data_IF_028348720821
#
_entry.id   IF_028348720821
#
_cell.length_a   1.000
_cell.length_b   1.000
_cell.length_c   1.000
_cell.angle_alpha   90.00
_cell.angle_beta   90.00
_cell.angle_gamma   90.00
#
_symmetry.space_group_name_H-M   'P 1'
#
loop_
_entity.id
_entity.type
_entity.pdbx_description
1 polymer ?
#
# COMPACT_ATOMS: atom_id res chain seq x y z
N UNK A 1 -49.24 122.98 -48.15
CA UNK A 1 -50.56 124.15 -47.96
C UNK A 1 -50.24 124.25 -48.98
N UNK A 2 -51.50 125.64 -49.76
CA UNK A 2 -51.42 126.45 -50.42
C UNK A 2 -52.21 127.24 -49.31
N UNK A 3 -51.60 128.60 -49.75
CA UNK A 3 -52.31 130.12 -48.67
C UNK A 3 -52.81 130.56 -50.25
N UNK A 4 -53.80 130.44 -50.98
CA UNK A 4 -54.21 131.64 -52.03
C UNK A 4 -54.26 132.80 -51.08
N UNK A 5 -53.34 133.36 -51.10
CA UNK A 5 -53.56 134.80 -50.90
C UNK A 5 -54.93 135.50 -51.23
N UNK A 6 -56.17 135.36 -50.92
CA UNK A 6 -56.97 136.72 -51.52
C UNK A 6 -56.36 138.47 -51.23
N UNK A 7 -55.76 138.75 -52.10
CA UNK A 7 -55.36 139.53 -51.78
C UNK A 7 -56.55 140.99 -52.37
N UNK A 8 -57.27 141.55 -51.57
CA UNK A 8 -58.07 142.74 -52.43
C UNK A 8 -57.81 143.71 -52.42
N UNK A 9 -58.18 143.61 -54.03
CA UNK A 9 -57.85 145.07 -55.05
C UNK A 9 -58.67 146.19 -54.64
N UNK A 10 -58.49 146.70 -53.71
CA UNK A 10 -58.80 147.57 -53.11
C UNK A 10 -59.74 149.33 -54.19
N UNK A 11 -59.35 148.62 -55.17
CA UNK A 11 -59.05 149.52 -56.72
C UNK A 11 -60.66 150.14 -56.51
N UNK A 12 -61.07 151.68 -56.76
CA UNK A 12 -61.83 152.51 -56.76
C UNK A 12 -62.54 151.95 -58.13
N UNK A 13 -63.90 151.45 -58.37
CA UNK A 13 -64.81 151.37 -59.54
C UNK A 13 -64.92 152.50 -59.85
N UNK A 14 -65.34 152.48 -61.26
CA UNK A 14 -65.97 153.50 -62.14
C UNK A 14 -67.41 153.94 -61.44
N UNK A 15 -67.67 154.91 -61.34
CA UNK A 15 -68.46 155.63 -60.71
C UNK A 15 -70.17 156.09 -62.01
N UNK A 16 -70.08 154.90 -62.94
CA UNK A 16 -71.09 154.72 -64.45
C UNK A 16 -71.26 153.19 -63.58
N UNK A 17 -72.33 153.34 -63.18
CA UNK A 17 -72.73 151.57 -62.34
C UNK A 17 -72.13 150.66 -63.76
N UNK A 18 -72.85 150.63 -64.62
CA UNK A 18 -72.43 149.80 -66.07
C UNK A 18 -71.50 149.25 -66.59
N UNK A 19 -70.18 150.38 -66.32
CA UNK A 19 -69.15 150.74 -66.60
C UNK A 19 -68.53 149.74 -65.83
N UNK A 20 -68.36 149.42 -64.41
CA UNK A 20 -67.84 148.97 -63.21
C UNK A 20 -66.22 148.95 -63.11
N UNK A 21 -65.71 148.90 -64.09
CA UNK A 21 -63.98 149.06 -64.12
C UNK A 21 -63.15 149.52 -63.15
N UNK A 22 -62.29 148.70 -62.26
CA UNK A 22 -61.45 149.51 -61.58
C UNK A 22 -60.40 150.66 -62.14
N UNK A 23 -60.31 151.98 -61.61
CA UNK A 23 -59.82 153.10 -61.74
C UNK A 23 -58.32 153.06 -61.45
N UNK A 24 -57.45 153.05 -62.27
CA UNK A 24 -55.95 153.15 -62.32
C UNK A 24 -55.64 154.75 -61.82
N UNK A 25 -55.35 154.82 -60.48
CA UNK A 25 -55.26 156.35 -60.05
C UNK A 25 -53.46 156.57 -59.65
N UNK A 26 -52.77 157.30 -60.66
CA UNK A 26 -51.24 157.48 -60.36
C UNK A 26 -50.65 157.98 -58.76
N UNK A 27 -51.70 158.33 -57.92
CA UNK A 27 -51.35 159.20 -56.42
C UNK A 27 -51.25 160.44 -56.36
N UNK A 28 -51.58 161.04 -58.18
CA UNK A 28 -51.80 162.46 -58.04
C UNK A 28 -52.66 163.44 -58.37
N UNK A 29 -53.41 164.61 -57.60
CA UNK A 29 -54.06 165.31 -58.11
C UNK A 29 -55.06 164.85 -57.30
N UNK A 30 -56.86 165.08 -58.02
CA UNK A 30 -57.70 164.20 -57.44
C UNK A 30 -58.07 163.24 -58.09
N UNK A 31 -58.54 161.90 -57.50
CA UNK A 31 -58.71 160.33 -58.09
C UNK A 31 -59.75 160.95 -59.38
N UNK A 32 -59.56 160.29 -60.55
CA UNK A 32 -61.05 160.37 -61.12
C UNK A 32 -61.83 159.61 -60.57
N UNK A 33 -63.40 159.70 -60.75
CA UNK A 33 -64.54 159.44 -60.80
C UNK A 33 -65.14 158.44 -61.84
N UNK A 34 -64.33 158.44 -62.86
CA UNK A 34 -64.93 158.05 -64.28
C UNK A 34 -63.83 157.93 -65.11
N UNK A 35 -63.84 156.53 -65.96
CA UNK A 35 -62.73 156.58 -66.98
C UNK A 35 -62.55 157.70 -67.81
N UNK A 36 -61.63 158.10 -67.87
CA UNK A 36 -61.38 159.50 -68.87
C UNK A 36 -61.58 158.87 -70.31
N UNK A 37 -61.24 157.60 -70.83
CA UNK A 37 -60.69 157.56 -72.08
C UNK A 37 -62.49 156.72 -72.59
N UNK A 38 -63.02 156.25 -71.89
CA UNK A 38 -64.03 154.97 -72.51
C UNK A 38 -65.39 156.01 -73.06
N UNK A 39 -65.46 155.90 -74.02
CA UNK A 39 -66.39 156.38 -74.72
C UNK A 39 -67.88 155.66 -74.79
N UNK A 40 -69.17 156.27 -74.71
CA UNK A 40 -70.61 155.51 -75.37
C UNK A 40 -71.35 155.78 -76.32
N UNK A 41 -72.01 155.62 -76.78
CA UNK A 41 -72.78 155.98 -78.29
C UNK A 41 -73.03 157.04 -78.25
N UNK A 42 -72.94 157.76 -79.46
CA UNK A 42 -73.24 159.10 -79.05
C UNK A 42 -72.24 160.07 -78.89
N UNK A 43 -70.98 159.56 -78.43
CA UNK A 43 -69.75 160.48 -78.06
C UNK A 43 -69.77 160.56 -76.63
N UNK A 44 -70.72 160.19 -75.95
CA UNK A 44 -70.67 160.82 -74.39
C UNK A 44 -69.86 159.80 -73.52
N UNK A 45 -69.06 160.68 -72.05
CA UNK A 45 -68.05 160.29 -71.59
C UNK A 45 -68.93 159.28 -70.40
N UNK A 46 -67.81 158.38 -69.79
CA UNK A 46 -68.88 157.75 -68.68
C UNK A 46 -69.27 158.96 -67.43
N UNK A 47 -68.68 160.25 -66.87
CA UNK A 47 -69.12 161.28 -66.67
C UNK A 47 -70.49 161.55 -66.68
N UNK A 48 -70.94 161.46 -67.61
CA UNK A 48 -72.11 162.08 -68.86
C UNK A 48 -72.94 161.25 -68.34
N UNK A 49 -72.95 159.81 -69.11
CA UNK A 49 -73.52 158.53 -68.71
C UNK A 49 -73.95 158.44 -67.10
N UNK A 50 -73.09 158.99 -66.34
CA UNK A 50 -73.77 158.35 -64.87
C UNK A 50 -74.41 160.15 -64.44
N UNK A 51 -74.26 160.97 -65.15
CA UNK A 51 -75.10 162.24 -64.82
C UNK A 51 -76.31 162.02 -65.53
N UNK A 52 -76.57 161.64 -66.70
CA UNK A 52 -77.75 161.03 -67.40
C UNK A 52 -78.06 159.98 -66.51
N UNK A 53 -77.42 159.11 -66.04
CA UNK A 53 -78.30 158.30 -64.91
C UNK A 53 -79.14 158.80 -63.77
N UNK A 54 -78.09 159.81 -63.39
CA UNK A 54 -78.81 160.37 -61.91
C UNK A 54 -79.90 161.35 -62.40
N UNK A 55 -79.92 161.90 -63.78
CA UNK A 55 -81.03 162.49 -64.09
C UNK A 55 -82.24 162.08 -63.92
N UNK A 56 -82.60 160.25 -64.51
CA UNK A 56 -83.30 159.86 -64.89
C UNK A 56 -83.85 159.10 -63.71
N UNK A 57 -82.78 158.68 -62.52
CA UNK A 57 -83.01 158.29 -61.06
C UNK A 57 -84.04 159.22 -60.19
N UNK A 58 -83.70 160.33 -60.77
CA UNK A 58 -84.17 161.86 -60.17
C UNK A 58 -85.77 161.69 -60.69
N UNK A 59 -85.68 161.93 -61.86
CA UNK A 59 -86.47 161.85 -62.91
C UNK A 59 -87.77 161.17 -62.92
N UNK A 60 -87.69 159.96 -62.78
CA UNK A 60 -88.57 159.02 -62.12
C UNK A 60 -88.87 158.36 -60.32
N UNK A 61 -87.92 159.22 -59.78
CA UNK A 61 -88.27 159.72 -57.82
C UNK A 61 -87.47 158.11 -57.73
N UNK A 62 -86.33 158.12 -57.80
CA UNK A 62 -86.02 156.13 -58.08
C UNK A 62 -84.58 156.75 -56.95
N UNK A 63 -84.22 157.57 -56.74
CA UNK A 63 -82.76 158.30 -55.87
C UNK A 63 -83.10 157.62 -54.78
N UNK A 64 -84.68 157.97 -53.66
CA UNK A 64 -84.46 157.92 -52.38
C UNK A 64 -84.95 156.02 -52.05
N UNK A 65 -86.05 156.00 -53.16
CA UNK A 65 -86.30 153.83 -53.01
C UNK A 65 -84.63 153.37 -53.23
N UNK A 66 -83.75 153.90 -54.10
CA UNK A 66 -82.22 152.97 -54.04
C UNK A 66 -81.24 153.48 -52.92
N UNK A 67 -81.27 154.75 -52.55
CA UNK A 67 -80.50 154.64 -51.23
C UNK A 67 -80.93 154.17 -50.07
N UNK A 68 -82.17 153.75 -50.29
CA UNK A 68 -82.96 153.06 -48.76
C UNK A 68 -82.49 151.76 -48.67
N UNK A 69 -82.38 151.25 -49.90
CA UNK A 69 -81.79 149.39 -49.98
C UNK A 69 -80.47 149.67 -50.24
N UNK A 70 -79.38 150.13 -50.76
CA UNK A 70 -78.22 150.47 -50.80
C UNK A 70 -78.17 150.59 -48.82
N UNK A 71 -78.29 151.28 -48.17
CA UNK A 71 -78.37 151.58 -47.03
C UNK A 71 -78.79 150.13 -46.01
N UNK A 72 -79.88 149.52 -46.72
CA UNK A 72 -80.28 147.97 -46.03
C UNK A 72 -79.28 146.83 -46.30
N UNK A 73 -78.69 147.29 -47.86
CA UNK A 73 -78.13 145.90 -48.00
C UNK A 73 -76.30 146.07 -47.18
N UNK A 74 -75.94 147.53 -46.95
CA UNK A 74 -75.30 147.77 -46.06
C UNK A 74 -75.11 147.37 -44.67
N UNK A 75 -76.43 147.48 -44.10
CA UNK A 75 -76.76 146.36 -42.96
C UNK A 75 -76.93 145.58 -42.71
N UNK A 76 -77.22 144.98 -43.80
CA UNK A 76 -76.94 143.59 -44.09
C UNK A 76 -75.54 143.00 -43.86
N UNK A 77 -74.94 143.56 -44.80
CA UNK A 77 -73.22 143.10 -45.13
C UNK A 77 -72.85 143.44 -43.41
N UNK A 78 -72.87 144.47 -42.95
CA UNK A 78 -72.26 144.40 -41.47
C UNK A 78 -72.77 143.44 -40.90
N UNK A 79 -73.49 142.60 -40.30
CA UNK A 79 -74.02 141.88 -39.71
C UNK A 79 -73.52 140.34 -40.28
N UNK A 80 -73.64 140.11 -41.78
CA UNK A 80 -73.01 139.13 -42.42
C UNK A 80 -71.91 139.08 -42.31
N UNK A 81 -70.75 139.33 -42.53
CA UNK A 81 -69.38 139.69 -42.71
C UNK A 81 -69.00 139.52 -41.60
N UNK A 82 -69.29 139.96 -40.02
CA UNK A 82 -68.88 138.91 -38.47
C UNK A 82 -69.51 137.76 -38.46
N UNK A 83 -70.77 137.53 -39.36
CA UNK A 83 -71.06 136.04 -39.10
C UNK A 83 -70.93 134.85 -39.80
N UNK A 84 -69.72 135.52 -41.05
CA UNK A 84 -69.44 134.57 -41.90
C UNK A 84 -67.83 134.40 -41.51
N UNK A 85 -66.90 135.59 -41.56
CA UNK A 85 -65.78 135.27 -40.05
C UNK A 85 -65.54 134.38 -38.75
N UNK A 86 -67.06 134.35 -38.22
CA UNK A 86 -67.50 133.22 -37.14
C UNK A 86 -67.23 131.77 -37.42
N UNK A 87 -68.28 131.60 -38.10
CA UNK A 87 -68.39 130.88 -39.13
C UNK A 87 -67.56 129.96 -39.75
N UNK A 88 -66.53 130.76 -40.57
CA UNK A 88 -64.78 130.49 -40.72
C UNK A 88 -64.04 130.06 -39.84
N UNK A 89 -64.14 131.28 -38.57
CA UNK A 89 -63.41 130.76 -37.51
C UNK A 89 -63.63 128.98 -37.14
N UNK A 90 -64.85 129.20 -36.84
CA UNK A 90 -65.88 128.00 -36.31
C UNK A 90 -65.30 126.51 -37.44
N UNK A 91 -65.55 126.80 -38.54
CA UNK A 91 -65.07 125.82 -39.31
C UNK A 91 -63.40 124.70 -39.29
N UNK A 92 -62.36 126.91 -39.02
CA UNK A 92 -61.14 126.49 -39.02
C UNK A 92 -60.76 125.59 -37.57
N UNK A 93 -61.41 125.70 -36.46
CA UNK A 93 -61.20 124.96 -35.25
C UNK A 93 -61.92 123.76 -35.17
N UNK A 94 -63.06 122.99 -36.20
CA UNK A 94 -63.22 122.10 -36.27
C UNK A 94 -61.99 121.40 -37.03
N UNK A 95 -61.50 121.87 -38.18
CA UNK A 95 -60.88 121.46 -38.65
C UNK A 95 -59.55 121.37 -38.44
N UNK A 96 -58.96 122.13 -37.60
CA UNK A 96 -57.94 121.90 -36.37
C UNK A 96 -58.38 120.73 -35.18
N UNK A 97 -59.31 120.78 -34.40
CA UNK A 97 -59.84 119.53 -33.74
C UNK A 97 -59.81 118.32 -34.53
N UNK A 98 -60.52 117.95 -35.87
CA UNK A 98 -60.40 116.78 -36.66
C UNK A 98 -58.70 116.33 -36.95
N UNK A 99 -58.30 117.43 -37.26
CA UNK A 99 -56.48 116.88 -37.77
C UNK A 99 -56.20 116.65 -36.34
N UNK A 100 -56.24 117.14 -35.32
CA UNK A 100 -55.29 116.66 -33.94
C UNK A 100 -56.22 115.54 -33.39
N UNK A 101 -57.21 115.03 -33.73
CA UNK A 101 -57.92 113.98 -33.15
C UNK A 101 -57.41 112.84 -33.77
N UNK A 102 -57.24 113.14 -35.44
CA UNK A 102 -56.87 112.30 -36.77
C UNK A 102 -55.52 111.63 -35.77
N UNK A 103 -54.70 112.63 -35.58
CA UNK A 103 -53.16 112.79 -34.84
C UNK A 103 -52.89 111.72 -34.28
N UNK A 104 -53.37 112.05 -33.09
CA UNK A 104 -53.47 111.48 -31.93
C UNK A 104 -54.37 109.59 -31.90
N UNK A 105 -55.02 109.72 -32.40
CA UNK A 105 -55.34 108.10 -33.59
C UNK A 105 -54.55 107.52 -34.27
N UNK A 106 -53.90 108.27 -34.91
CA UNK A 106 -53.23 107.28 -35.61
C UNK A 106 -51.81 107.20 -35.18
N UNK A 107 -51.33 108.00 -33.87
CA UNK A 107 -50.01 107.74 -32.73
C UNK A 107 -50.66 106.34 -31.52
N UNK A 108 -51.93 106.36 -31.38
CA UNK A 108 -52.43 105.51 -30.27
C UNK A 108 -52.45 103.72 -31.78
N UNK A 109 -52.76 104.18 -32.94
CA UNK A 109 -52.91 103.01 -33.62
C UNK A 109 -51.39 102.59 -33.75
N UNK A 110 -50.15 103.38 -34.16
CA UNK A 110 -48.78 102.86 -34.39
C UNK A 110 -48.31 102.69 -32.46
N UNK A 111 -48.65 103.30 -32.13
CA UNK A 111 -47.94 102.70 -30.27
C UNK A 111 -48.58 101.36 -30.31
N UNK A 112 -49.80 100.83 -30.40
CA UNK A 112 -50.93 99.74 -30.11
C UNK A 112 -50.04 98.32 -30.85
N UNK A 113 -49.49 99.26 -32.70
CA UNK A 113 -49.15 98.12 -33.07
C UNK A 113 -47.60 97.48 -32.72
N UNK A 114 -47.03 98.85 -32.32
CA UNK A 114 -46.01 98.35 -31.73
C UNK A 114 -45.66 97.95 -30.62
N UNK A 115 -47.08 97.50 -30.20
CA UNK A 115 -46.93 96.94 -28.23
C UNK A 115 -47.04 95.68 -28.85
N UNK A 116 -47.93 95.25 -29.73
CA UNK A 116 -48.73 93.75 -30.25
C UNK A 116 -47.45 93.43 -30.84
N UNK A 117 -46.49 93.96 -32.09
CA UNK A 117 -45.85 93.47 -32.27
C UNK A 117 -44.12 92.59 -31.14
N UNK A 118 -43.91 94.31 -30.10
CA UNK A 118 -42.93 93.57 -29.35
C UNK A 118 -43.61 92.65 -28.33
N UNK A 119 -44.93 92.19 -28.48
CA UNK A 119 -46.14 91.17 -27.39
C UNK A 119 -45.50 89.80 -28.63
N UNK A 120 -45.76 90.16 -30.02
CA UNK A 120 -45.34 88.63 -30.71
C UNK A 120 -44.23 88.08 -30.76
N UNK A 121 -42.98 88.98 -30.58
CA UNK A 121 -41.99 88.93 -30.38
C UNK A 121 -41.10 88.27 -29.03
N UNK A 122 -41.71 88.83 -27.71
CA UNK A 122 -41.47 88.21 -27.18
C UNK A 122 -41.98 87.00 -26.57
N UNK A 123 -43.15 86.55 -27.43
CA UNK A 123 -43.79 85.16 -26.87
C UNK A 123 -43.18 84.12 -28.20
N UNK A 124 -42.44 84.69 -29.49
CA UNK A 124 -41.98 83.65 -30.13
C UNK A 124 -40.56 83.48 -29.43
N UNK A 125 -39.73 84.30 -28.68
CA UNK A 125 -38.49 84.00 -28.02
C UNK A 125 -38.93 83.43 -26.80
N UNK A 126 -39.98 83.41 -26.54
CA UNK A 126 -39.98 82.70 -24.35
C UNK A 126 -40.90 80.91 -25.32
N UNK A 127 -40.95 80.78 -26.36
CA UNK A 127 -41.51 79.32 -27.32
C UNK A 127 -40.01 79.38 -27.34
N UNK A 128 -39.13 79.80 -28.48
CA UNK A 128 -37.86 79.18 -28.35
C UNK A 128 -37.31 79.12 -27.22
N UNK A 129 -36.81 79.57 -25.99
CA UNK A 129 -36.49 79.34 -24.81
C UNK A 129 -36.55 77.87 -24.36
N UNK A 130 -38.20 78.05 -24.10
CA UNK A 130 -38.44 76.91 -23.70
C UNK A 130 -38.60 75.72 -24.37
N UNK A 131 -38.44 76.01 -25.82
CA UNK A 131 -38.32 74.57 -26.83
C UNK A 131 -36.96 74.53 -26.52
N UNK A 132 -35.93 74.97 -26.39
CA UNK A 132 -34.36 74.74 -26.34
C UNK A 132 -34.06 74.38 -24.60
N UNK A 133 -34.93 74.69 -23.74
CA UNK A 133 -34.61 74.32 -22.39
C UNK A 133 -35.23 72.28 -22.31
N UNK A 134 -36.05 72.02 -22.96
CA UNK A 134 -36.76 70.94 -23.11
C UNK A 134 -35.57 70.13 -23.81
N UNK A 135 -35.29 70.42 -24.79
CA UNK A 135 -33.65 70.14 -25.83
C UNK A 135 -32.79 69.72 -24.65
N UNK A 136 -32.17 70.80 -24.11
CA UNK A 136 -31.45 70.39 -22.92
C UNK A 136 -31.66 69.32 -21.77
N UNK A 137 -32.90 69.20 -21.53
CA UNK A 137 -33.30 68.74 -20.25
C UNK A 137 -33.26 66.92 -20.90
N UNK A 138 -33.99 66.89 -22.23
CA UNK A 138 -33.71 65.34 -22.87
C UNK A 138 -32.18 64.90 -23.40
N UNK A 139 -31.38 65.78 -23.86
CA UNK A 139 -29.88 65.89 -23.67
C UNK A 139 -29.15 65.21 -22.89
N UNK A 140 -29.44 65.86 -21.31
CA UNK A 140 -28.84 65.85 -20.15
C UNK A 140 -29.30 63.90 -19.86
N UNK A 141 -30.87 63.75 -19.91
CA UNK A 141 -31.31 62.30 -19.36
C UNK A 141 -31.36 61.61 -20.34
N UNK A 142 -31.05 61.97 -21.82
CA UNK A 142 -30.08 60.53 -22.33
C UNK A 142 -28.77 60.56 -21.85
N UNK A 143 -28.23 61.71 -21.85
CA UNK A 143 -26.46 61.23 -21.53
C UNK A 143 -26.65 60.63 -20.16
N UNK A 144 -27.41 60.64 -18.85
CA UNK A 144 -27.21 59.94 -18.06
C UNK A 144 -27.66 58.87 -18.20
N UNK A 145 -28.87 58.48 -18.76
CA UNK A 145 -28.97 57.09 -19.52
C UNK A 145 -27.72 56.54 -20.22
N UNK A 146 -26.84 56.81 -20.87
CA UNK A 146 -25.64 56.29 -21.48
C UNK A 146 -24.97 56.22 -20.71
N UNK A 147 -24.70 56.85 -20.06
CA UNK A 147 -23.51 56.47 -18.65
C UNK A 147 -24.00 55.27 -17.51
N UNK A 148 -25.32 55.61 -17.27
CA UNK A 148 -25.94 54.62 -15.88
C UNK A 148 -25.69 53.12 -17.30
N UNK A 149 -25.82 53.33 -18.50
CA UNK A 149 -25.68 51.82 -19.32
C UNK A 149 -24.19 50.96 -18.99
N UNK A 150 -23.09 52.46 -19.81
CA UNK A 150 -22.05 52.12 -19.76
C UNK A 150 -21.65 51.23 -18.61
N UNK A 151 -22.09 52.37 -17.39
CA UNK A 151 -21.62 51.47 -15.90
C UNK A 151 -22.19 50.23 -15.91
N UNK A 152 -23.64 49.98 -15.87
CA UNK A 152 -23.95 48.13 -16.39
C UNK A 152 -23.20 47.58 -16.68
N UNK A 153 -22.49 47.96 -17.82
CA UNK A 153 -21.98 47.39 -19.00
C UNK A 153 -20.16 46.50 -17.98
N UNK A 154 -19.88 47.86 -18.00
CA UNK A 154 -18.56 47.41 -16.72
C UNK A 154 -18.39 46.62 -15.93
N UNK A 155 -19.85 46.86 -14.58
CA UNK A 155 -19.79 45.70 -14.24
C UNK A 155 -20.30 44.74 -14.81
N UNK A 156 -20.74 44.44 -14.96
CA UNK A 156 -21.02 43.09 -16.00
C UNK A 156 -19.97 42.35 -16.67
N UNK A 157 -19.28 43.38 -16.94
CA UNK A 157 -17.44 43.03 -17.33
C UNK A 157 -16.81 42.54 -16.17
N UNK A 158 -16.65 43.13 -15.04
CA UNK A 158 -16.09 42.91 -14.09
C UNK A 158 -16.58 41.50 -13.18
N UNK A 159 -17.80 41.71 -13.28
CA UNK A 159 -18.45 40.26 -12.90
C UNK A 159 -18.22 38.99 -13.52
N UNK A 160 -18.19 38.98 -14.98
CA UNK A 160 -17.90 37.75 -15.57
C UNK A 160 -15.55 38.02 -15.21
N UNK A 161 -15.11 38.56 -15.17
CA UNK A 161 -13.83 38.63 -14.68
C UNK A 161 -13.71 37.45 -13.47
N UNK A 162 -14.18 37.83 -12.56
CA UNK A 162 -14.48 37.62 -11.42
C UNK A 162 -14.53 36.60 -11.25
N UNK A 163 -16.04 35.71 -12.16
CA UNK A 163 -16.27 34.33 -12.76
C UNK A 163 -15.25 33.84 -12.77
N UNK A 164 -14.49 33.98 -14.03
CA UNK A 164 -13.48 33.52 -14.40
C UNK A 164 -12.53 32.83 -13.80
N UNK A 165 -11.90 34.73 -13.28
CA UNK A 165 -10.91 33.84 -12.33
C UNK A 165 -11.27 32.71 -11.12
N UNK A 166 -12.68 33.05 -10.53
CA UNK A 166 -13.03 31.75 -9.48
C UNK A 166 -12.76 30.43 -9.89
N UNK A 167 -13.42 30.50 -11.69
CA UNK A 167 -13.68 29.02 -12.15
C UNK A 167 -11.66 28.84 -12.61
N UNK A 168 -10.99 29.33 -13.07
CA UNK A 168 -9.76 28.59 -12.87
C UNK A 168 -8.85 28.73 -11.45
N UNK A 169 -9.21 29.38 -10.34
CA UNK A 169 -8.74 28.29 -9.30
C UNK A 169 -9.07 27.46 -9.19
N UNK A 170 -10.69 27.41 -8.84
CA UNK A 170 -11.27 25.93 -9.01
C UNK A 170 -10.60 25.01 -9.21
N UNK A 171 -10.30 25.37 -10.85
CA UNK A 171 -9.47 24.28 -11.59
C UNK A 171 -8.20 23.61 -11.26
N UNK A 172 -7.30 24.70 -10.85
CA UNK A 172 -6.27 24.67 -10.26
C UNK A 172 -6.34 23.76 -9.05
N UNK A 173 -7.14 24.11 -7.86
CA UNK A 173 -7.36 23.51 -6.70
C UNK A 173 -7.66 22.04 -7.06
N UNK A 174 -8.75 21.63 -8.03
CA UNK A 174 -9.06 20.15 -8.38
C UNK A 174 -7.64 19.56 -9.20
N UNK A 175 -6.96 20.23 -9.70
CA UNK A 175 -5.98 19.98 -10.49
C UNK A 175 -5.09 19.25 -9.63
N UNK A 176 -4.42 20.20 -8.04
CA UNK A 176 -3.24 19.93 -7.61
C UNK A 176 -3.87 18.65 -6.43
N UNK A 177 -5.51 19.29 -6.20
CA UNK A 177 -5.73 17.83 -5.46
C UNK A 177 -5.71 16.59 -5.85
N UNK A 178 -6.17 16.19 -7.30
CA UNK A 178 -5.97 15.13 -8.07
C UNK A 178 -3.96 14.52 -8.26
N UNK A 179 -3.21 15.76 -8.02
CA UNK A 179 -2.04 15.48 -8.17
C UNK A 179 -1.66 14.66 -6.94
N UNK A 180 -1.90 15.45 -5.68
CA UNK A 180 -1.62 15.27 -4.63
C UNK A 180 -2.30 13.32 -4.47
N UNK A 181 -3.51 12.90 -4.39
CA UNK A 181 -4.15 11.94 -4.81
C UNK A 181 -3.09 10.97 -5.52
N UNK A 182 -2.73 11.13 -6.62
CA UNK A 182 -1.94 10.03 -7.75
C UNK A 182 -0.83 10.33 -6.91
N UNK A 183 0.10 11.14 -6.49
CA UNK A 183 1.14 11.41 -5.87
C UNK A 183 1.46 10.34 -4.15
N UNK A 184 0.07 10.17 -3.78
CA UNK A 184 -0.20 9.36 -2.21
C UNK A 184 -0.60 8.49 -3.04
N UNK A 185 -1.31 7.95 -4.13
CA UNK A 185 -1.21 6.11 -4.84
C UNK A 185 0.06 5.39 -5.10
N UNK A 186 0.79 6.47 -5.82
CA UNK A 186 2.05 6.03 -5.92
C UNK A 186 3.35 5.60 -5.68
N UNK A 187 2.71 6.33 -4.02
CA UNK A 187 3.97 6.21 -2.55
C UNK A 187 3.18 5.14 -2.01
N UNK A 188 1.59 4.30 -1.88
CA UNK A 188 0.85 3.90 -1.59
C UNK A 188 1.51 2.34 -2.31
N UNK A 189 1.69 2.36 -3.69
CA UNK A 189 2.06 1.18 -4.56
C UNK A 189 3.33 0.86 -4.48
N UNK A 190 4.52 1.89 -3.85
CA UNK A 190 5.51 1.29 -3.64
C UNK A 190 6.10 0.79 -2.54
N UNK A 191 5.52 1.21 -1.28
CA UNK A 191 5.12 1.08 -0.44
C UNK A 191 4.54 -0.56 0.04
N UNK A 192 3.74 -0.79 -0.72
CA UNK A 192 3.21 -2.12 -0.87
C UNK A 192 4.37 -3.31 -1.75
N UNK A 193 5.15 -2.82 -2.29
CA UNK A 193 5.96 -3.35 -3.52
C UNK A 193 7.12 -3.82 -2.40
N UNK A 194 7.99 -2.60 -1.50
CA UNK A 194 8.65 -2.54 -0.89
C UNK A 194 8.12 -4.31 0.54
N UNK A 195 7.36 -4.09 0.63
CA UNK A 195 6.96 -4.89 2.21
C UNK A 195 6.65 -6.48 1.67
N UNK A 196 6.42 -6.32 -0.02
CA UNK A 196 6.07 -7.89 -0.94
C UNK A 196 7.59 -8.24 -0.83
N UNK A 197 8.31 -7.63 -1.14
CA UNK A 197 9.97 -7.68 -1.70
C UNK A 197 10.25 -8.34 -0.49
N UNK A 198 9.91 -7.54 1.11
CA UNK A 198 10.91 -8.16 2.40
C UNK A 198 10.12 -9.37 2.77
N UNK A 199 9.01 -9.47 2.74
CA UNK A 199 7.79 -11.00 2.69
C UNK A 199 8.54 -11.89 1.66
N UNK A 200 9.42 -11.99 0.83
CA UNK A 200 9.46 -13.19 -0.14
C UNK A 200 10.76 -12.92 0.57
N UNK A 201 11.71 -12.33 0.35
CA UNK A 201 13.29 -12.35 1.11
C UNK A 201 13.10 -13.09 2.25
N UNK A 202 12.05 -12.53 3.74
CA UNK A 202 11.30 -13.23 4.57
C UNK A 202 11.62 -14.84 4.35
N UNK A 203 10.64 -15.04 3.45
CA UNK A 203 10.25 -16.71 3.17
C UNK A 203 11.25 -17.27 2.36
N UNK A 204 12.33 -17.05 1.44
CA UNK A 204 13.15 -17.47 1.29
C UNK A 204 14.13 -17.72 2.35
N UNK A 205 14.59 -16.90 3.29
CA UNK A 205 15.72 -17.33 4.29
C UNK A 205 15.06 -18.50 5.33
N UNK A 206 14.20 -18.10 5.61
CA UNK A 206 13.14 -19.43 6.20
C UNK A 206 13.35 -20.65 5.44
N UNK A 207 13.00 -20.78 4.49
CA UNK A 207 13.40 -21.92 3.54
C UNK A 207 15.21 -22.76 3.73
N UNK A 208 15.86 -21.37 3.22
CA UNK A 208 17.03 -21.95 3.30
C UNK A 208 17.45 -21.89 4.70
N UNK A 209 17.17 -21.50 5.82
CA UNK A 209 17.17 -22.37 7.13
C UNK A 209 16.45 -23.19 7.34
N UNK A 210 15.45 -23.96 6.87
CA UNK A 210 14.78 -25.14 7.07
C UNK A 210 16.02 -26.42 6.34
N UNK A 211 16.10 -26.14 4.92
CA UNK A 211 16.81 -27.10 3.73
C UNK A 211 18.26 -27.36 4.93
N UNK A 212 19.20 -26.56 5.42
CA UNK A 212 19.95 -26.67 6.01
C UNK A 212 19.92 -27.37 7.60
N UNK A 213 18.55 -27.41 8.45
CA UNK A 213 18.06 -27.90 9.42
C UNK A 213 18.10 -29.36 8.86
N UNK A 214 17.32 -29.29 7.81
CA UNK A 214 16.96 -31.06 7.19
C UNK A 214 18.30 -31.43 6.63
N UNK A 215 19.64 -31.08 6.20
CA UNK A 215 20.73 -31.34 5.83
C UNK A 215 21.91 -31.67 7.21
N UNK A 216 21.46 -31.19 8.07
CA UNK A 216 22.47 -31.63 9.25
C UNK A 216 21.31 -32.40 10.59
N UNK A 217 19.98 -32.92 10.46
CA UNK A 217 19.17 -33.63 10.11
C UNK A 217 19.26 -34.98 9.73
N UNK A 218 19.75 -35.03 8.82
CA UNK A 218 20.13 -35.96 7.84
C UNK A 218 21.31 -36.77 7.97
N UNK A 219 22.73 -35.99 8.16
CA UNK A 219 24.15 -36.13 8.66
C UNK A 219 24.35 -36.45 10.05
N UNK A 220 23.27 -35.75 11.03
CA UNK A 220 22.99 -36.76 12.67
C UNK A 220 22.81 -38.00 12.02
N UNK A 221 21.58 -38.21 11.48
CA UNK A 221 20.88 -39.53 11.50
C UNK A 221 21.68 -40.77 10.46
N UNK A 222 22.90 -40.24 9.83
CA UNK A 222 23.99 -40.84 8.81
C UNK A 222 24.92 -41.30 9.89
N UNK A 223 25.40 -40.05 11.02
CA UNK A 223 26.01 -40.82 12.38
C UNK A 223 25.80 -41.99 13.24
N UNK A 224 24.07 -41.56 13.15
CA UNK A 224 23.86 -42.63 14.28
C UNK A 224 23.56 -43.48 13.89
N UNK A 225 23.38 -43.91 12.81
CA UNK A 225 23.18 -45.31 11.96
C UNK A 225 24.70 -45.88 11.17
N UNK A 226 25.58 -44.97 11.59
CA UNK A 226 27.46 -45.49 11.68
C UNK A 226 27.80 -46.27 13.38
N UNK A 227 27.06 -45.24 13.65
CA UNK A 227 27.17 -45.87 15.31
C UNK A 227 26.49 -47.17 15.50
N UNK A 228 25.01 -47.39 15.35
CA UNK A 228 24.48 -48.36 15.53
C UNK A 228 25.24 -49.68 14.97
N UNK A 229 25.61 -49.22 13.42
CA UNK A 229 26.17 -50.42 12.89
C UNK A 229 27.89 -50.56 13.32
N UNK A 230 28.90 -49.38 14.31
CA UNK A 230 29.57 -50.12 14.94
C UNK A 230 28.96 -51.02 16.41
N UNK A 231 27.92 -50.46 17.10
CA UNK A 231 27.64 -51.18 18.27
C UNK A 231 27.23 -52.42 17.78
N UNK A 232 26.52 -52.71 16.62
CA UNK A 232 26.28 -54.31 16.20
C UNK A 232 27.54 -54.77 16.16
N UNK A 233 28.50 -54.68 15.46
CA UNK A 233 29.67 -55.39 15.27
C UNK A 233 30.59 -55.76 16.61
N UNK A 234 30.44 -54.57 17.24
CA UNK A 234 31.44 -54.35 18.80
C UNK A 234 30.45 -56.01 19.67
N UNK A 235 28.77 -55.49 19.59
CA UNK A 235 28.22 -56.98 19.81
C UNK A 235 28.25 -58.20 19.85
N UNK A 236 28.72 -57.98 18.44
CA UNK A 236 28.84 -59.93 17.63
C UNK A 236 30.57 -60.11 18.34
N UNK A 237 31.10 -59.04 18.05
CA UNK A 237 32.70 -59.32 18.96
C UNK A 237 32.74 -60.01 20.30
N UNK A 238 32.21 -59.06 20.98
CA UNK A 238 31.59 -59.43 22.37
C UNK A 238 31.08 -61.28 22.90
N UNK A 239 29.80 -61.06 21.53
CA UNK A 239 29.10 -62.47 22.09
C UNK A 239 30.11 -63.47 21.44
N UNK A 240 31.41 -63.44 20.07
CA UNK A 240 32.31 -64.60 19.97
C UNK A 240 33.21 -64.87 20.62
N UNK A 241 34.00 -63.98 21.50
CA UNK A 241 34.56 -63.48 22.76
C UNK A 241 34.24 -64.07 24.09
N UNK A 242 32.72 -64.32 23.71
CA UNK A 242 32.06 -64.95 25.11
C UNK A 242 31.93 -66.51 24.84
N UNK A 243 31.77 -66.78 23.53
CA UNK A 243 31.88 -68.05 22.93
C UNK A 243 33.44 -69.17 23.43
N UNK A 244 34.26 -67.74 22.60
CA UNK A 244 35.62 -68.81 22.85
C UNK A 244 36.14 -68.68 24.00
N UNK A 245 35.75 -68.20 25.30
CA UNK A 245 35.98 -68.09 26.70
C UNK A 245 35.03 -69.01 27.37
N UNK A 246 33.89 -69.70 26.31
CA UNK A 246 33.19 -70.39 27.05
C UNK A 246 33.57 -72.06 26.44
N UNK A 247 33.78 -71.93 25.26
CA UNK A 247 34.42 -73.27 25.11
C UNK A 247 36.22 -73.23 25.52
N UNK A 248 36.89 -72.72 25.72
CA UNK A 248 38.12 -72.54 26.05
C UNK A 248 37.67 -72.61 27.87
N UNK A 249 36.85 -71.97 28.97
CA UNK A 249 36.44 -73.29 30.18
C UNK A 249 35.46 -74.54 30.00
N UNK A 250 34.85 -74.98 29.11
CA UNK A 250 34.84 -76.27 28.67
C UNK A 250 36.16 -77.41 28.26
N UNK A 251 36.79 -76.90 27.68
CA UNK A 251 37.93 -77.66 27.43
C UNK A 251 38.80 -77.85 28.71
N UNK A 252 39.09 -76.91 28.99
CA UNK A 252 40.10 -76.32 30.63
C UNK A 252 39.40 -77.35 31.75
N UNK A 253 37.69 -77.52 31.88
CA UNK A 253 36.87 -78.24 32.99
C UNK A 253 37.41 -79.88 32.44
N UNK A 254 37.43 -80.00 30.94
CA UNK A 254 37.31 -81.43 30.65
C UNK A 254 38.90 -82.09 30.60
N UNK A 255 40.10 -80.85 30.55
CA UNK A 255 41.48 -81.67 30.69
C UNK A 255 41.70 -81.16 32.28
N UNK A 256 40.84 -80.90 32.93
CA UNK A 256 40.60 -81.39 35.01
C UNK A 256 40.03 -82.16 35.34
N UNK A 257 38.93 -82.88 34.15
CA UNK A 257 38.80 -83.99 34.51
C UNK A 257 39.45 -85.45 34.05
N UNK A 258 40.60 -85.12 32.84
CA UNK A 258 41.39 -86.11 32.59
C UNK A 258 42.29 -86.33 33.50
N UNK A 259 42.69 -85.15 34.11
CA UNK A 259 43.73 -85.25 34.94
C UNK A 259 43.17 -86.32 35.93
N UNK A 260 42.14 -85.45 36.76
CA UNK A 260 41.17 -85.97 37.92
C UNK A 260 41.20 -87.85 37.89
N UNK A 261 40.94 -87.94 36.58
CA UNK A 261 40.97 -89.57 35.68
C UNK A 261 42.25 -90.09 36.19
N UNK A 262 43.03 -89.56 35.39
CA UNK A 262 44.75 -89.81 35.22
C UNK A 262 45.36 -89.69 36.65
N UNK A 263 45.09 -88.62 37.88
CA UNK A 263 45.18 -89.41 38.95
C UNK A 263 44.50 -89.97 39.93
N UNK A 264 43.23 -90.70 39.39
CA UNK A 264 42.74 -91.88 40.11
C UNK A 264 43.32 -92.80 39.87
N UNK A 265 43.55 -93.27 38.59
CA UNK A 265 44.48 -94.50 37.33
C UNK A 265 45.73 -94.59 38.68
N UNK A 266 46.26 -93.23 38.65
CA UNK A 266 47.68 -93.78 39.71
C UNK A 266 47.43 -94.28 40.69
N UNK A 267 46.72 -93.24 41.38
CA UNK A 267 46.45 -93.97 42.77
C UNK A 267 45.80 -95.00 42.96
N UNK A 268 45.49 -95.91 41.97
CA UNK A 268 45.15 -97.27 42.00
C UNK A 268 46.05 -97.92 41.36
N UNK A 269 46.81 -97.52 40.51
CA UNK A 269 48.35 -98.10 40.38
C UNK A 269 49.11 -98.65 41.41
N UNK A 270 49.25 -97.67 42.06
CA UNK A 270 49.92 -97.24 43.37
C UNK A 270 49.69 -98.54 44.28
N UNK A 271 48.27 -98.70 44.57
CA UNK A 271 47.77 -99.30 45.67
C UNK A 271 47.87 -101.15 44.79
N UNK A 272 47.92 -100.98 43.47
CA UNK A 272 48.03 -102.52 43.08
C UNK A 272 49.35 -102.72 43.29
N UNK A 273 50.54 -101.90 42.68
CA UNK A 273 51.61 -101.89 43.18
C UNK A 273 52.40 -102.32 44.94
N UNK A 274 51.57 -101.66 45.43
CA UNK A 274 51.74 -102.19 47.05
C UNK A 274 51.23 -103.61 47.67
N UNK A 275 50.69 -103.57 46.78
CA UNK A 275 49.54 -105.20 46.97
C UNK A 275 50.74 -106.00 46.45
N UNK A 276 50.96 -105.97 45.34
CA UNK A 276 51.95 -106.55 44.88
C UNK A 276 53.27 -106.89 45.50
N UNK A 277 53.68 -105.82 46.16
CA UNK A 277 54.93 -105.39 46.87
C UNK A 277 54.65 -106.42 48.28
N UNK A 278 53.23 -106.49 48.97
CA UNK A 278 53.28 -107.04 50.07
C UNK A 278 53.18 -108.68 49.58
N UNK A 279 52.60 -108.83 48.25
CA UNK A 279 52.29 -110.22 48.59
C UNK A 279 53.82 -110.86 47.83
N UNK A 280 54.66 -109.74 47.27
CA UNK A 280 56.45 -110.46 47.13
C UNK A 280 57.17 -110.82 48.02
N UNK A 281 56.50 -109.87 49.09
CA UNK A 281 57.45 -109.45 50.78
C UNK A 281 56.72 -110.83 51.60
N UNK A 282 55.10 -111.19 51.53
CA UNK A 282 55.12 -112.39 52.17
C UNK A 282 55.64 -113.78 51.06
N UNK A 283 55.65 -113.80 50.04
CA UNK A 283 56.11 -115.06 49.16
C UNK A 283 57.90 -115.09 49.55
N UNK A 284 58.78 -114.20 50.01
CA UNK A 284 59.81 -113.87 50.32
C UNK A 284 59.66 -114.43 51.52
N UNK A 285 59.00 -113.91 52.64
CA UNK A 285 58.56 -114.70 54.15
C UNK A 285 59.02 -116.30 54.20
N UNK A 286 58.05 -116.27 53.03
CA UNK A 286 57.59 -117.94 52.86
C UNK A 286 58.42 -118.54 52.37
N UNK A 287 59.41 -118.39 51.81
CA UNK A 287 60.21 -119.02 50.78
C UNK A 287 61.52 -119.45 52.12
N UNK A 288 61.52 -117.89 52.57
CA UNK A 288 62.50 -118.21 53.70
C UNK A 288 62.39 -118.64 54.88
N UNK A 289 60.69 -119.57 55.31
CA UNK A 289 60.37 -120.05 56.23
C UNK A 289 60.66 -121.10 55.80
N UNK A 290 60.59 -121.71 54.39
CA UNK A 290 60.63 -122.91 53.74
C UNK A 290 62.22 -123.96 53.23
N UNK A 291 62.81 -122.40 53.29
CA UNK A 291 64.08 -122.65 53.00
C UNK A 291 64.92 -122.97 54.35
N UNK A 292 64.83 -122.04 55.36
CA UNK A 292 65.14 -122.70 56.90
C UNK A 292 64.17 -123.86 57.56
N UNK A 293 63.32 -124.15 57.34
CA UNK A 293 63.34 -125.57 57.75
C UNK A 293 63.26 -126.69 57.10
N UNK A 294 63.68 -126.64 55.42
CA UNK A 294 64.84 -126.81 54.77
C UNK A 294 66.18 -127.48 55.21
N UNK A 295 66.96 -126.16 55.95
CA UNK A 295 68.06 -126.52 56.64
C UNK A 295 67.49 -127.07 57.87
N UNK A 296 66.98 -127.47 58.14
CA UNK A 296 66.55 -127.77 59.70
C UNK A 296 66.89 -129.62 59.61
N UNK A 297 65.92 -130.10 58.44
CA UNK A 297 66.10 -131.52 57.88
C UNK A 297 67.10 -131.80 57.76
N UNK A 298 67.20 -130.80 56.69
CA UNK A 298 69.31 -130.99 55.98
C UNK A 298 69.83 -131.18 57.40
N UNK A 299 70.11 -130.40 58.31
CA UNK A 299 70.60 -130.57 59.90
C UNK A 299 70.30 -131.76 60.53
N UNK A 300 68.90 -132.35 60.73
CA UNK A 300 68.59 -133.52 60.78
C UNK A 300 69.19 -134.78 60.42
N UNK A 301 69.07 -135.02 58.88
CA UNK A 301 69.59 -135.78 58.15
C UNK A 301 71.43 -136.19 58.23
N UNK A 302 71.89 -134.73 58.47
CA UNK A 302 73.45 -135.13 58.60
C UNK A 302 73.26 -135.60 59.81
N UNK A 303 72.67 -135.43 60.68
CA UNK A 303 72.90 -135.75 62.38
C UNK A 303 72.47 -136.93 62.41
N UNK A 304 71.61 -138.11 61.32
CA UNK A 304 71.42 -138.99 61.11
C UNK A 304 72.26 -140.07 60.46
N UNK A 305 73.02 -139.20 59.14
CA UNK A 305 73.80 -139.78 58.48
C UNK A 305 75.05 -140.13 59.60
N UNK A 306 75.94 -138.99 60.32
CA UNK A 306 76.67 -139.09 61.18
C UNK A 306 76.15 -140.38 62.53
N UNK A 307 75.31 -140.57 63.15
CA UNK A 307 74.94 -141.32 63.54
C UNK A 307 74.89 -142.88 62.62
N UNK A 308 74.80 -143.28 62.15
CA UNK A 308 74.84 -144.49 61.08
C UNK A 308 75.75 -144.53 60.86
N UNK A 309 77.02 -143.54 60.52
CA UNK A 309 78.19 -143.85 60.26
C UNK A 309 79.05 -144.39 61.38
N UNK A 310 78.75 -143.91 62.86
CA UNK A 310 79.13 -144.43 63.79
C UNK A 310 78.73 -145.84 64.26
N UNK A 311 77.10 -145.88 63.66
CA UNK A 311 76.54 -147.81 63.96
C UNK A 311 77.40 -148.45 63.10
N UNK A 312 78.08 -147.96 61.70
CA UNK A 312 78.92 -148.75 61.01
C UNK A 312 80.38 -149.01 61.45
N UNK A 313 81.09 -147.85 62.20
CA UNK A 313 82.00 -147.86 62.30
C UNK A 313 82.54 -148.87 63.46
N UNK A 314 80.83 -149.06 64.81
CA UNK A 314 81.47 -149.50 65.84
C UNK A 314 81.10 -151.20 64.81
N UNK A 315 80.11 -151.56 64.47
CA UNK A 315 80.26 -152.84 63.50
C UNK A 315 81.30 -153.20 62.97
N UNK A 316 81.98 -152.18 62.33
CA UNK A 316 83.03 -152.58 61.32
C UNK A 316 84.56 -153.43 62.35
N UNK A 317 84.41 -152.00 63.51
CA UNK A 317 84.98 -152.75 64.93
C UNK A 317 85.15 -154.00 65.02
N UNK A 318 83.72 -154.05 66.13
CA UNK A 318 83.23 -155.34 66.37
C UNK A 318 83.62 -156.39 65.57
N UNK A 319 83.45 -156.57 64.31
CA UNK A 319 83.57 -157.68 63.17
C UNK A 319 84.97 -157.84 62.91
N UNK A 320 86.01 -156.61 63.24
CA UNK A 320 87.90 -156.76 63.33
C UNK A 320 87.96 -157.56 64.40
N UNK A 321 86.89 -157.18 65.38
CA UNK A 321 87.62 -158.38 66.56
C UNK A 321 86.85 -159.49 66.64
N UNK A 322 86.21 -160.24 66.06
CA UNK A 322 85.32 -161.28 65.58
C UNK A 322 86.24 -161.58 64.42
N UNK A 323 86.59 -161.19 63.66
CA UNK A 323 87.80 -161.63 62.64
C UNK A 323 89.11 -162.37 63.52
N UNK A 324 89.67 -161.24 64.37
CA UNK A 324 90.97 -161.62 64.81
C UNK A 324 90.36 -162.42 66.29
N UNK A 325 89.46 -162.49 66.61
CA UNK A 325 89.20 -164.34 67.12
C UNK A 325 89.05 -165.19 66.54
N UNK A 326 88.84 -165.25 65.01
CA UNK A 326 88.67 -166.23 64.33
C UNK A 326 89.63 -166.85 63.62
N UNK A 327 90.78 -165.74 63.70
CA UNK A 327 91.92 -166.25 63.26
C UNK A 327 92.89 -166.84 64.43
N UNK A 328 92.99 -166.25 65.76
CA UNK A 328 93.04 -167.02 67.19
C UNK A 328 92.89 -169.19 66.86
N UNK A 329 91.14 -168.53 66.66
CA UNK A 329 90.75 -170.35 66.56
C UNK A 329 91.24 -171.23 65.61
N UNK A 330 91.56 -170.87 64.15
CA UNK A 330 91.62 -171.12 62.66
C UNK A 330 93.33 -171.39 63.32
N UNK A 331 94.15 -170.51 63.93
CA UNK A 331 95.36 -171.11 64.34
C UNK A 331 95.32 -172.86 65.13
N UNK A 332 94.45 -172.71 66.05
CA UNK A 332 93.95 -174.49 66.89
C UNK A 332 93.76 -175.30 66.19
N UNK A 333 92.46 -175.03 65.15
CA UNK A 333 91.76 -175.93 64.55
C UNK A 333 92.51 -176.61 63.32
N UNK A 334 93.85 -175.47 62.59
CA UNK A 334 94.62 -176.17 61.73
C UNK A 334 95.57 -177.21 62.53
N UNK A 335 95.54 -177.52 63.51
CA UNK A 335 96.17 -178.64 64.35
C UNK A 335 95.78 -179.83 64.52
N UNK A 336 93.96 -179.96 64.40
CA UNK A 336 93.15 -180.72 64.15
C UNK A 336 92.21 -181.17 63.62
N UNK A 337 92.13 -180.62 62.14
CA UNK A 337 91.57 -180.78 61.02
C UNK A 337 92.57 -181.20 60.18
N UNK A 338 93.49 -182.57 60.13
CA UNK A 338 94.06 -183.36 59.76
C UNK A 338 93.68 -184.92 59.26
N UNK A 339 92.10 -185.06 59.79
CA UNK A 339 91.71 -186.23 59.72
C UNK A 339 89.66 -185.91 59.15
N UNK A 340 90.01 -186.32 57.88
CA UNK A 340 88.74 -186.77 56.93
C UNK A 340 87.68 -185.72 56.87
N UNK A 341 87.04 -185.78 55.49
CA UNK A 341 85.87 -184.81 55.03
C UNK A 341 84.81 -184.71 54.42
N UNK A 342 83.91 -183.87 54.35
CA UNK A 342 82.79 -183.59 54.09
C UNK A 342 82.72 -182.49 52.79
N UNK A 343 81.27 -182.87 51.91
CA UNK A 343 81.52 -181.93 50.90
C UNK A 343 80.20 -180.53 50.79
N UNK A 344 80.00 -179.55 50.89
CA UNK A 344 78.78 -178.66 50.44
C UNK A 344 78.67 -178.86 48.66
N UNK A 345 77.52 -177.73 48.38
CA UNK A 345 77.16 -176.45 49.38
C UNK A 345 75.43 -176.10 48.50
N UNK A 346 75.43 -175.07 48.65
CA UNK A 346 73.88 -174.89 48.83
C UNK A 346 73.71 -173.00 48.62
N UNK A 347 72.63 -172.48 48.59
CA UNK A 347 72.39 -171.57 48.36
C UNK A 347 72.27 -170.11 47.61
N UNK A 348 71.83 -169.21 46.97
CA UNK A 348 70.48 -168.22 47.86
C UNK A 348 69.34 -168.38 47.35
N UNK A 349 68.00 -167.31 48.10
CA UNK A 349 66.96 -166.90 47.74
C UNK A 349 66.45 -165.65 48.77
N UNK A 350 65.61 -165.20 47.99
CA UNK A 350 64.63 -163.98 48.22
C UNK A 350 64.54 -162.82 47.65
N UNK A 351 63.91 -161.98 47.68
CA UNK A 351 62.60 -161.38 48.90
C UNK A 351 62.77 -160.18 49.81
N UNK A 352 62.40 -159.48 49.64
CA UNK A 352 61.34 -158.49 48.98
C UNK A 352 60.56 -157.66 49.87
N UNK A 353 59.58 -156.76 48.99
CA UNK A 353 58.79 -155.46 49.70
C UNK A 353 59.76 -154.26 49.09
N UNK A 354 58.78 -152.96 48.69
CA UNK A 354 57.27 -152.93 48.94
C UNK A 354 57.22 -151.81 50.14
N UNK A 355 55.73 -151.05 50.20
CA UNK A 355 55.11 -151.15 49.13
C UNK A 355 54.86 -149.47 48.29
N UNK A 356 54.29 -148.44 47.79
CA UNK A 356 53.10 -148.26 47.99
C UNK A 356 52.39 -147.48 46.84
N UNK A 357 51.44 -146.28 47.29
CA UNK A 357 50.49 -145.85 46.89
C UNK A 357 49.78 -144.58 47.20
N UNK A 358 48.83 -143.90 46.76
CA UNK A 358 48.12 -143.77 45.93
C UNK A 358 47.83 -142.10 45.60
N UNK A 359 47.08 -141.61 44.20
CA UNK A 359 46.28 -140.38 44.06
C UNK A 359 45.42 -140.67 45.29
N UNK A 360 44.09 -139.11 44.77
CA UNK A 360 43.47 -138.41 43.97
C UNK A 360 43.07 -137.14 43.77
N UNK A 361 42.53 -136.45 42.85
CA UNK A 361 41.13 -135.89 42.89
C UNK A 361 40.79 -134.75 43.80
N UNK A 362 40.52 -133.77 43.30
CA UNK A 362 39.64 -132.49 44.04
C UNK A 362 39.88 -131.30 43.35
N UNK A 363 38.95 -131.07 42.36
CA UNK A 363 37.35 -131.00 41.83
C UNK A 363 37.16 -129.84 42.50
N UNK A 364 35.26 -129.48 42.37
CA UNK A 364 34.78 -127.96 42.47
C UNK A 364 34.94 -126.73 43.31
N UNK A 365 34.63 -125.98 42.89
CA UNK A 365 34.32 -125.11 41.70
C UNK A 365 34.10 -123.48 41.56
N UNK A 366 33.49 -122.51 41.54
CA UNK A 366 31.81 -122.77 41.03
C UNK A 366 31.67 -121.39 40.89
N UNK A 367 30.25 -120.74 40.22
CA UNK A 367 29.28 -119.56 40.32
C UNK A 367 30.15 -118.27 40.12
N UNK A 368 29.55 -117.13 39.82
CA UNK A 368 28.10 -116.96 38.72
C UNK A 368 27.84 -115.90 38.55
N UNK A 369 26.83 -115.27 37.24
CA UNK A 369 26.56 -114.41 37.69
C UNK A 369 27.10 -112.74 37.11
N UNK A 370 26.25 -111.95 36.76
CA UNK A 370 24.86 -111.96 35.71
C UNK A 370 25.36 -110.48 35.25
N UNK A 371 24.27 -110.73 34.10
CA UNK A 371 23.16 -109.42 33.80
C UNK A 371 23.63 -108.02 33.84
N UNK A 372 23.13 -107.19 33.55
CA UNK A 372 22.40 -107.14 31.73
C UNK A 372 22.53 -105.51 31.50
N UNK A 373 22.08 -105.52 30.30
CA UNK A 373 20.82 -104.93 29.76
C UNK A 373 20.74 -103.24 29.63
N UNK A 374 19.89 -102.89 28.66
CA UNK A 374 19.18 -101.63 28.02
C UNK A 374 19.91 -100.30 28.60
N UNK A 375 19.94 -98.78 28.05
CA UNK A 375 18.57 -98.61 27.23
C UNK A 375 18.78 -98.00 25.42
N UNK A 376 17.68 -97.93 24.89
CA UNK A 376 17.43 -97.47 23.69
C UNK A 376 17.34 -95.53 23.51
N UNK A 377 16.42 -95.24 22.40
CA UNK A 377 16.88 -93.70 21.97
C UNK A 377 15.94 -92.82 22.19
N UNK A 378 16.08 -91.63 22.02
CA UNK A 378 15.21 -90.28 21.81
C UNK A 378 16.26 -89.23 20.86
N UNK A 379 15.60 -89.18 19.93
CA UNK A 379 14.29 -88.85 18.60
C UNK A 379 13.71 -87.79 20.17
N UNK A 380 13.75 -85.94 19.54
CA UNK A 380 12.49 -84.89 18.92
C UNK A 380 13.68 -84.45 18.01
N UNK A 381 12.73 -84.59 16.99
CA UNK A 381 11.69 -84.46 16.20
C UNK A 381 10.49 -82.50 16.71
N UNK A 382 10.59 -82.15 15.41
CA UNK A 382 9.75 -80.99 15.48
C UNK A 382 10.40 -79.54 16.02
N UNK A 383 10.29 -78.60 15.03
CA UNK A 383 9.35 -77.81 13.84
C UNK A 383 8.89 -76.48 14.79
N UNK A 384 8.99 -75.26 14.45
CA UNK A 384 8.03 -74.27 13.56
C UNK A 384 8.76 -73.25 13.10
N UNK A 385 8.50 -72.80 11.83
CA UNK A 385 8.56 -71.82 11.16
C UNK A 385 7.13 -70.66 10.64
N UNK A 386 6.55 -70.15 11.62
CA UNK A 386 5.71 -68.75 11.02
C UNK A 386 6.12 -67.84 11.46
N UNK A 387 6.55 -66.47 10.30
CA UNK A 387 4.55 -65.97 10.01
C UNK A 387 4.18 -65.10 11.00
N UNK A 388 4.12 -63.84 10.59
CA UNK A 388 4.08 -63.05 9.73
C UNK A 388 4.88 -61.90 9.97
#
# INVERSE_FOLDING_TARGET
MIHEEVSALDGRLCGYTECAQPLEYDGRGRPPEYCPDRRWPGGKTCKQMAAGQRAAERAAGLEVPLESFRAAGDRLASVATPLAKQLTEVVTAIGQVKGEALSRLAEAEQTTQQATDRAHTAAEAAEQAAAAQRAAEQARDAAHAEVAEATRQVEAARRRAEEQVAEAWQRVAAADHARGQAEAATAAASATTAAETDRRVQAEQRAQLADDQLRAARDELAAGQRDLAALRRDLATAHEQQRETTSQLVAAEAEAAQIRADLERRTMLLTQAQQAEAQLNQQLAEISSARDAARAELAEHTAELTSLRQALAREQQASQQHAGRAEQAEARLGQLIAALPAVGSTVPAGHGGGPANPDPAGDHGDQEQHQADHDQPTQRLHDQPEQD
#
